data_IF_272221691738
#
_entry.id   IF_272221691738
#
_cell.length_a   1.000
_cell.length_b   1.000
_cell.length_c   1.000
_cell.angle_alpha   90.00
_cell.angle_beta   90.00
_cell.angle_gamma   90.00
#
_symmetry.space_group_name_H-M   'P 1'
#
loop_
_entity.id
_entity.type
_entity.pdbx_description
1 polymer ?
#
# COMPACT_ATOMS: atom_id res chain seq x y z
N UNK A 1 1.73 9.13 2.58
CA UNK A 1 0.43 8.32 2.07
C UNK A 1 -0.32 8.50 0.93
N UNK A 2 -1.21 9.55 0.63
CA UNK A 2 -1.86 9.55 -0.40
C UNK A 2 -1.12 10.13 -1.28
N UNK A 3 -0.02 10.40 -1.28
CA UNK A 3 1.22 10.32 -2.66
C UNK A 3 1.86 9.66 -3.04
N UNK A 4 1.59 8.79 -2.15
CA UNK A 4 3.02 6.99 -2.00
C UNK A 4 1.63 6.52 -3.42
N UNK A 5 -0.01 5.77 -2.82
CA UNK A 5 -0.54 5.55 -3.71
C UNK A 5 -0.63 6.10 -4.83
N UNK A 6 -0.90 7.59 -5.24
CA UNK A 6 -0.28 8.13 -6.67
C UNK A 6 0.42 7.77 -7.15
N UNK A 7 1.52 7.00 -6.31
CA UNK A 7 2.61 7.28 -6.91
C UNK A 7 2.89 6.20 -7.91
N UNK A 8 2.48 5.03 -6.78
CA UNK A 8 2.38 3.93 -6.79
C UNK A 8 1.71 3.34 -8.35
N UNK A 9 0.67 4.26 -8.18
CA UNK A 9 -0.99 4.00 -9.37
C UNK A 9 0.11 4.10 -10.93
N UNK A 10 1.25 5.32 -10.66
CA UNK A 10 1.93 5.68 -11.90
C UNK A 10 2.72 5.03 -12.94
N UNK A 11 3.62 4.10 -11.87
CA UNK A 11 5.05 3.62 -11.91
C UNK A 11 4.38 2.45 -13.34
N UNK A 12 5.08 2.31 -14.35
CA UNK A 12 5.06 1.09 -15.29
C UNK A 12 4.55 0.14 -15.40
N UNK A 13 3.75 -0.82 -16.15
CA UNK A 13 2.81 -2.13 -15.93
C UNK A 13 2.55 -2.33 -13.65
N UNK A 14 2.83 -1.41 -13.35
CA UNK A 14 2.30 -1.54 -11.99
C UNK A 14 0.51 -2.08 -11.99
N UNK A 15 -0.42 -2.32 -13.03
CA UNK A 15 -1.74 -2.71 -12.75
C UNK A 15 -1.21 -4.86 -13.30
N UNK A 16 0.10 -4.27 -14.03
CA UNK A 16 0.09 -6.24 -14.07
C UNK A 16 1.05 -6.63 -13.58
N UNK A 17 1.94 -6.03 -12.76
CA UNK A 17 3.18 -6.38 -11.58
C UNK A 17 2.77 -6.96 -10.52
N UNK A 18 1.63 -6.01 -9.80
CA UNK A 18 0.80 -5.83 -8.46
C UNK A 18 -0.23 -6.76 -8.39
N UNK A 19 -0.16 -7.59 -7.72
CA UNK A 19 -1.31 -8.20 -6.81
C UNK A 19 -2.21 -7.30 -5.72
N UNK A 20 -1.34 -7.31 -5.18
CA UNK A 20 -2.07 -6.62 -3.71
C UNK A 20 -0.90 -5.08 -3.42
N UNK A 21 -2.41 -4.10 -3.12
CA UNK A 21 -1.43 -3.31 -2.34
C UNK A 21 -1.79 -2.69 -1.26
N UNK A 22 -1.66 -3.41 -0.12
CA UNK A 22 -2.15 -3.46 1.25
C UNK A 22 -1.64 -2.03 2.23
N UNK A 23 -2.40 -1.26 2.46
CA UNK A 23 -2.42 -0.14 3.70
C UNK A 23 -2.78 -0.45 4.86
N UNK A 24 -2.11 -0.51 5.49
CA UNK A 24 -2.51 -0.95 7.42
C UNK A 24 -2.45 0.67 7.63
N UNK A 25 -4.41 0.92 8.55
CA UNK A 25 -4.06 1.86 9.30
C UNK A 25 -3.56 1.22 10.60
N UNK A 26 -2.59 1.59 11.35
CA UNK A 26 -2.50 0.67 12.53
C UNK A 26 -2.92 1.58 13.89
N UNK A 27 -4.42 1.87 14.14
CA UNK A 27 -4.82 2.23 14.76
C UNK A 27 -4.55 4.26 15.09
N UNK A 28 -3.89 4.74 13.45
CA UNK A 28 -4.00 6.04 13.78
C UNK A 28 -5.33 7.03 14.04
N UNK A 29 -4.98 8.32 14.96
CA UNK A 29 -5.99 8.92 15.27
C UNK A 29 -5.97 10.40 14.23
N UNK A 30 -5.67 10.26 12.74
CA UNK A 30 -5.17 11.14 12.18
C UNK A 30 -5.99 10.55 10.89
N UNK A 31 -6.42 12.06 10.13
CA UNK A 31 -7.80 11.25 8.97
C UNK A 31 -6.97 11.15 7.65
N UNK A 32 -7.50 10.03 7.62
CA UNK A 32 -7.13 9.00 5.98
C UNK A 32 -8.26 8.67 5.40
N UNK A 33 -9.24 10.02 5.48
CA UNK A 33 -10.58 9.57 4.56
C UNK A 33 -10.18 10.12 2.79
N UNK A 34 -9.01 11.30 2.70
CA UNK A 34 -8.78 11.54 1.25
C UNK A 34 -7.81 10.36 0.56
N UNK A 35 -7.23 8.93 1.90
CA UNK A 35 -6.79 7.80 1.24
C UNK A 35 -8.22 6.67 0.75
N UNK A 36 -8.51 6.83 1.95
CA UNK A 36 -9.98 6.16 1.78
C UNK A 36 -10.95 5.96 0.36
N UNK A 37 -11.18 7.20 0.59
CA UNK A 37 -11.67 7.97 -1.04
C UNK A 37 -11.46 7.56 -2.33
N UNK A 38 -9.55 7.92 -2.08
CA UNK A 38 -8.98 7.96 -3.28
C UNK A 38 -8.82 6.11 -3.90
N UNK A 39 -8.85 4.73 -2.59
CA UNK A 39 -8.76 3.72 -2.65
C UNK A 39 -9.94 3.34 -3.78
N UNK A 40 -11.30 3.91 -2.53
CA UNK A 40 -12.61 3.72 -3.22
C UNK A 40 -13.02 3.90 -4.60
N UNK A 41 -12.14 5.31 -5.64
CA UNK A 41 -12.93 5.55 -6.85
C UNK A 41 -11.89 4.81 -7.64
N UNK A 42 -10.47 4.58 -7.65
CA UNK A 42 -9.51 3.57 -8.55
C UNK A 42 -10.27 2.09 -8.25
N UNK A 43 -11.23 1.84 -9.19
CA UNK A 43 -11.78 1.06 -9.49
C UNK A 43 -10.95 0.41 -10.31
N UNK A 44 -10.67 -0.95 -10.64
CA UNK A 44 -9.33 -2.04 -11.28
C UNK A 44 -8.15 -1.50 -10.74
N UNK A 45 -7.51 -1.29 -9.89
CA UNK A 45 -6.66 -1.28 -9.11
C UNK A 45 -6.02 -2.00 -8.20
N UNK A 46 -5.18 -2.96 -7.52
CA UNK A 46 -5.04 -3.94 -6.23
C UNK A 46 -5.08 -3.24 -5.13
N UNK A 47 -5.68 -1.89 -4.46
CA UNK A 47 -5.18 -1.62 -3.52
C UNK A 47 -6.73 -1.94 -2.14
N UNK A 48 -5.72 -2.42 -1.18
CA UNK A 48 -6.49 -2.67 -0.08
C UNK A 48 -6.07 -2.43 0.87
N UNK A 49 -7.40 -1.79 1.96
CA UNK A 49 -7.44 -0.87 2.79
C UNK A 49 -8.15 -1.72 4.51
N UNK A 50 -6.83 -1.70 5.35
CA UNK A 50 -7.16 -2.31 6.61
C UNK A 50 -7.22 -1.83 7.79
N UNK A 51 -7.97 -1.46 8.83
CA UNK A 51 -7.45 -0.57 10.39
C UNK A 51 -7.78 -1.87 10.79
N UNK A 52 -6.19 -1.54 11.88
CA UNK A 52 -6.22 -2.37 12.94
C UNK A 52 -6.73 -2.16 14.02
N UNK A 53 -7.48 -2.91 14.74
CA UNK A 53 -7.87 -3.24 15.92
C UNK A 53 -7.48 -2.14 17.08
N UNK A 54 -6.30 -2.33 17.29
CA UNK A 54 -5.37 -1.10 18.41
C UNK A 54 -4.13 -1.04 18.03
N UNK A 55 -3.66 0.05 18.81
CA UNK A 55 -1.62 0.27 17.75
C UNK A 55 -1.43 -0.81 18.12
N UNK A 56 -0.74 -1.29 17.35
CA UNK A 56 0.16 -2.90 17.49
C UNK A 56 1.43 -2.41 17.67
N UNK A 57 2.03 -1.11 17.49
CA UNK A 57 3.25 -0.86 16.93
C UNK A 57 3.70 -1.22 15.60
N UNK A 58 5.04 -1.21 15.63
CA UNK A 58 5.98 -1.26 13.86
C UNK A 58 5.67 -2.76 13.53
N UNK A 59 6.24 -3.59 14.12
CA UNK A 59 6.54 -4.92 13.88
C UNK A 59 4.86 -5.55 13.93
N UNK A 60 4.43 -6.09 14.91
CA UNK A 60 2.77 -6.29 14.27
C UNK A 60 2.37 -5.81 13.89
N UNK A 61 2.27 -4.26 13.56
CA UNK A 61 1.67 -3.85 12.31
C UNK A 61 1.99 -4.29 11.30
N UNK A 62 2.82 -4.55 10.88
CA UNK A 62 3.55 -5.21 9.54
C UNK A 62 3.01 -6.58 9.40
N UNK A 63 3.37 -7.69 10.43
CA UNK A 63 2.46 -8.61 10.51
C UNK A 63 1.00 -8.88 10.52
N UNK A 64 0.54 -7.50 10.86
CA UNK A 64 -0.70 -8.05 10.73
C UNK A 64 -1.24 -7.37 9.09
N UNK A 65 -0.90 -6.67 8.51
CA UNK A 65 -0.57 -6.75 7.03
C UNK A 65 -0.21 -7.69 6.10
N UNK A 66 1.28 -8.36 6.74
CA UNK A 66 1.70 -9.86 6.46
C UNK A 66 0.52 -10.85 6.47
N UNK A 67 -0.26 -10.87 7.48
CA UNK A 67 -1.57 -11.55 7.36
C UNK A 67 -2.90 -11.73 6.71
N UNK A 68 -2.45 -10.68 5.88
CA UNK A 68 -3.68 -9.97 4.83
C UNK A 68 -3.19 -10.84 3.34
N UNK A 69 -2.21 -10.99 3.23
CA UNK A 69 -1.21 -10.66 1.53
C UNK A 69 -1.00 -12.66 1.18
N UNK A 70 -1.12 -12.71 0.50
CA UNK A 70 -1.31 -13.89 -0.78
C UNK A 70 -0.13 -14.26 -1.56
N UNK A 71 0.35 -13.03 -1.88
CA UNK A 71 1.56 -12.59 -3.11
C UNK A 71 2.95 -13.08 -2.73
N UNK A 72 3.30 -14.07 -3.56
CA UNK A 72 5.33 -14.33 -3.05
C UNK A 72 5.89 -13.29 -3.01
N UNK A 73 5.79 -12.63 -3.71
CA UNK A 73 7.12 -11.35 -3.36
C UNK A 73 6.84 -10.39 -2.62
N UNK A 74 7.60 -9.77 -1.42
CA UNK A 74 6.58 -8.80 -0.15
C UNK A 74 7.84 -7.71 -0.55
N UNK A 75 6.78 -6.52 -1.07
CA UNK A 75 7.54 -5.02 -0.93
C UNK A 75 6.94 -4.15 0.54
N UNK A 76 8.27 -4.19 1.50
CA UNK A 76 7.81 -3.49 2.32
C UNK A 76 8.34 -1.97 2.26
N UNK A 77 7.36 -0.68 2.27
CA UNK A 77 7.70 0.67 2.49
C UNK A 77 7.05 1.40 3.50
N UNK A 78 7.66 2.36 3.70
CA UNK A 78 6.79 3.64 4.89
C UNK A 78 6.27 4.27 4.38
N UNK A 79 5.35 5.14 4.75
CA UNK A 79 4.10 5.76 4.21
C UNK A 79 4.12 7.14 3.83
N UNK A 80 5.36 7.43 3.89
CA UNK A 80 5.93 8.69 3.37
C UNK A 80 7.04 8.70 2.43
N UNK A 81 7.18 7.52 1.76
CA UNK A 81 8.23 6.98 0.93
C UNK A 81 7.90 7.58 -0.84
N UNK A 82 8.36 7.74 -1.65
CA UNK A 82 8.10 7.88 -2.87
C UNK A 82 9.35 7.39 -4.03
N UNK A 83 8.34 6.02 -4.94
CA UNK A 83 9.07 5.54 -5.52
C UNK A 83 9.88 6.49 -6.88
N UNK A 84 11.36 6.12 -6.75
CA UNK A 84 12.11 7.22 -7.91
C UNK A 84 12.14 5.94 -9.31
N UNK A 85 12.01 6.39 -10.49
CA UNK A 85 11.77 5.98 -11.98
C UNK A 85 10.99 4.70 -11.99
N UNK A 86 9.86 5.24 -12.68
CA UNK A 86 8.43 4.43 -13.17
C UNK A 86 8.90 3.18 -13.49
N UNK A 87 10.01 2.55 -14.15
CA UNK A 87 10.21 1.56 -14.21
C UNK A 87 10.83 0.61 -13.20
N UNK A 88 10.78 0.85 -12.37
CA UNK A 88 11.03 -0.06 -10.84
C UNK A 88 10.46 -1.18 -10.34
N UNK A 89 9.34 -0.99 -10.52
CA UNK A 89 8.92 -2.24 -11.02
C UNK A 89 9.38 -3.13 -11.57
N UNK A 90 9.77 -2.99 -13.05
CA UNK A 90 10.29 -3.92 -13.63
C UNK A 90 11.56 -4.49 -13.38
N UNK A 91 12.46 -3.11 -12.90
CA UNK A 91 13.36 -3.96 -12.54
C UNK A 91 13.93 -4.20 -10.68
N UNK A 92 12.84 -4.78 -10.51
CA UNK A 92 13.04 -5.22 -9.46
C UNK A 92 13.65 -6.63 -9.24
N UNK A 93 13.23 -7.54 -10.17
CA UNK A 93 13.62 -8.68 -10.42
C UNK A 93 14.38 -9.18 -11.38
#
# INVERSE_FOLDING_TARGET
MLELLKNIRQLDQAVTLLEEVVVVNNASTDDYSSVKDYIAAETGFPFKYYDAPENLGVARGRNYGLDNVSAPIIIMLDDDAVLQNKDCLVNLV
#
